data_IF_785958297034
#
_entry.id   IF_785958297034
#
_cell.length_a   1.000
_cell.length_b   1.000
_cell.length_c   1.000
_cell.angle_alpha   90.00
_cell.angle_beta   90.00
_cell.angle_gamma   90.00
#
_symmetry.space_group_name_H-M   'P 1'
#
loop_
_entity.id
_entity.type
_entity.pdbx_description
1 polymer ?
#
# COMPACT_ATOMS: atom_id res chain seq x y z
N UNK A 1 -18.02 -3.70 -19.26
CA UNK A 1 -16.75 -3.22 -19.31
C UNK A 1 -16.49 -2.46 -17.91
N UNK A 2 -15.65 -2.99 -17.17
CA UNK A 2 -15.30 -2.35 -15.88
C UNK A 2 -14.08 -1.69 -16.26
N UNK A 3 -14.47 -0.38 -16.19
CA UNK A 3 -12.76 0.64 -16.29
C UNK A 3 -11.75 0.45 -15.17
N UNK A 4 -10.74 0.37 -15.68
CA UNK A 4 -9.25 0.49 -14.57
C UNK A 4 -9.43 1.62 -14.00
N UNK A 5 -9.61 2.11 -12.81
CA UNK A 5 -9.86 3.07 -12.09
C UNK A 5 -8.82 4.04 -12.29
N UNK A 6 -8.83 5.27 -13.01
CA UNK A 6 -8.00 6.32 -12.97
C UNK A 6 -6.97 6.15 -12.54
N UNK A 7 -5.31 6.26 -12.40
CA UNK A 7 -4.90 6.70 -11.62
C UNK A 7 -4.37 8.08 -11.85
N UNK A 8 -4.40 8.91 -11.51
CA UNK A 8 -3.97 10.69 -11.20
C UNK A 8 -3.42 11.12 -10.85
N UNK A 9 -1.98 11.20 -11.47
CA UNK A 9 -0.58 11.71 -10.77
C UNK A 9 -0.95 13.62 -11.01
N UNK A 10 -1.82 14.06 -9.80
CA UNK A 10 -1.73 15.36 -9.96
C UNK A 10 -0.90 16.20 -9.12
N UNK A 11 0.29 16.72 -9.97
CA UNK A 11 1.28 17.45 -9.05
C UNK A 11 2.74 16.54 -8.86
N UNK A 12 3.86 16.64 -8.82
CA UNK A 12 4.97 15.64 -8.28
C UNK A 12 4.86 15.47 -7.43
N UNK A 13 3.85 15.67 -6.13
CA UNK A 13 3.41 15.34 -4.96
C UNK A 13 2.12 14.62 -4.52
N UNK A 14 1.24 14.28 -5.24
CA UNK A 14 -0.12 12.97 -5.17
C UNK A 14 -0.36 12.16 -6.03
N UNK A 15 -0.15 10.68 -5.70
CA UNK A 15 -0.74 10.07 -6.82
C UNK A 15 -2.35 9.92 -6.08
N UNK A 16 -2.97 9.38 -7.07
CA UNK A 16 -4.53 9.35 -6.55
C UNK A 16 -4.99 8.07 -7.57
N UNK A 17 -5.54 7.00 -6.61
CA UNK A 17 -6.53 5.86 -7.37
C UNK A 17 -7.64 6.08 -6.55
N UNK A 18 -8.46 6.85 -7.86
CA UNK A 18 -9.84 6.93 -7.62
C UNK A 18 -10.69 5.80 -7.58
N UNK A 19 -12.44 5.40 -6.93
CA UNK A 19 -12.97 4.37 -7.24
C UNK A 19 -14.17 4.63 -8.24
N UNK A 20 -14.38 3.62 -8.80
CA UNK A 20 -16.04 4.35 -9.68
C UNK A 20 -16.90 4.25 -8.67
N UNK A 21 -16.66 3.38 -7.58
CA UNK A 21 -17.79 3.50 -6.75
C UNK A 21 -16.95 3.18 -5.34
N UNK A 22 -18.15 3.38 -4.00
CA UNK A 22 -17.52 3.83 -2.95
C UNK A 22 -16.74 1.91 -2.31
N UNK A 23 -15.96 2.01 -1.91
CA UNK A 23 -15.20 0.90 -1.53
C UNK A 23 -15.17 1.09 0.11
N UNK A 24 -15.04 -0.28 0.65
CA UNK A 24 -14.66 0.02 2.43
C UNK A 24 -13.68 -1.06 2.47
N UNK A 25 -12.95 -0.09 3.00
CA UNK A 25 -11.21 -0.27 2.94
C UNK A 25 -10.79 -0.78 4.44
N UNK A 26 -9.80 -1.71 4.82
CA UNK A 26 -9.39 -2.39 5.82
C UNK A 26 -7.61 -1.74 6.18
N UNK A 27 -7.71 -0.83 6.32
CA UNK A 27 -6.47 0.06 6.46
C UNK A 27 -5.70 -0.43 7.81
N UNK A 28 -4.06 0.45 7.68
CA UNK A 28 -3.60 1.17 9.00
C UNK A 28 -2.68 2.15 8.29
N UNK A 29 -3.39 3.07 7.33
CA UNK A 29 -2.50 3.99 6.66
C UNK A 29 -2.92 4.98 7.54
N UNK A 30 -2.13 6.35 7.63
CA UNK A 30 -2.13 7.85 8.29
C UNK A 30 -3.25 8.05 7.99
N UNK A 31 -4.43 8.63 7.27
CA UNK A 31 -5.65 8.56 7.31
C UNK A 31 -6.66 7.29 6.71
N UNK A 32 -7.41 7.15 7.79
CA UNK A 32 -8.43 6.21 6.95
C UNK A 32 -7.47 4.91 7.81
N UNK A 33 -7.62 4.66 8.50
CA UNK A 33 -7.05 3.40 9.39
C UNK A 33 -8.52 2.97 10.13
N UNK A 34 -8.08 1.54 10.27
CA UNK A 34 -9.36 0.55 10.54
C UNK A 34 -10.12 -0.03 9.63
N UNK A 35 -11.22 0.20 9.73
CA UNK A 35 -12.23 -0.27 8.65
C UNK A 35 -13.15 0.68 8.23
N UNK A 36 -12.68 1.89 7.50
CA UNK A 36 -13.68 2.84 6.81
C UNK A 36 -14.15 2.74 5.24
N UNK A 37 -15.16 2.72 6.03
CA UNK A 37 -16.46 2.74 5.18
C UNK A 37 -16.81 3.51 3.98
N UNK A 38 -17.44 3.37 3.09
CA UNK A 38 -17.18 4.08 1.51
C UNK A 38 -16.82 5.20 1.41
N UNK A 39 -15.11 4.80 0.77
CA UNK A 39 -13.82 5.48 0.59
C UNK A 39 -14.02 5.79 -0.74
N UNK A 40 -13.74 6.70 -1.28
CA UNK A 40 -14.14 7.32 -2.52
C UNK A 40 -13.18 7.18 -3.34
N UNK A 41 -11.84 6.85 -2.52
CA UNK A 41 -10.24 7.21 -3.39
C UNK A 41 -9.31 6.92 -2.19
N UNK A 42 -7.86 6.85 -2.76
CA UNK A 42 -6.57 6.30 -2.06
C UNK A 42 -6.09 7.10 -2.58
N UNK A 43 -4.81 7.97 -1.64
CA UNK A 43 -3.89 9.11 -1.79
C UNK A 43 -2.69 8.31 -1.34
N UNK A 44 -1.70 9.14 -2.54
CA UNK A 44 -0.04 9.04 -2.12
C UNK A 44 -0.24 10.23 -1.65
N UNK A 45 1.12 10.96 -0.72
CA UNK A 45 1.22 12.08 -0.41
C UNK A 45 3.18 11.93 -0.70
N UNK A 46 3.50 12.50 -1.71
CA UNK A 46 4.95 12.51 -1.71
C UNK A 46 5.66 13.20 -0.03
N UNK A 47 6.62 12.99 0.57
CA UNK A 47 7.04 13.57 1.16
C UNK A 47 8.94 13.15 1.01
N UNK A 48 9.73 14.22 2.18
CA UNK A 48 11.17 14.13 2.15
C UNK A 48 11.35 14.11 3.30
N UNK A 49 12.56 14.05 4.03
CA UNK A 49 12.98 14.09 5.38
C UNK A 49 12.93 15.25 6.02
N UNK A 50 12.69 16.47 5.84
CA UNK A 50 12.83 17.51 5.99
C UNK A 50 11.22 17.73 6.14
N UNK A 51 10.26 17.21 5.44
CA UNK A 51 8.69 17.84 5.99
C UNK A 51 7.81 16.85 6.93
N UNK A 52 8.66 15.73 7.67
CA UNK A 52 8.29 15.14 8.91
C UNK A 52 9.46 14.82 9.91
N UNK A 53 9.55 15.60 10.29
CA UNK A 53 10.75 16.07 11.76
C UNK A 53 9.99 15.69 12.66
N UNK A 54 10.64 15.11 13.70
CA UNK A 54 10.23 14.19 14.76
C UNK A 54 9.28 14.71 15.56
N UNK A 55 9.14 16.00 15.50
CA UNK A 55 7.74 17.10 16.50
C UNK A 55 6.53 17.16 15.08
N UNK A 56 6.71 16.88 14.35
CA UNK A 56 5.48 16.77 13.18
C UNK A 56 5.36 15.31 13.33
N UNK A 57 3.53 15.41 13.78
CA UNK A 57 2.65 14.31 13.71
C UNK A 57 2.18 14.22 12.35
N UNK A 58 2.73 12.57 11.75
CA UNK A 58 2.46 12.18 10.05
C UNK A 58 0.95 12.69 9.69
N UNK A 59 -0.42 12.24 10.74
CA UNK A 59 -1.42 12.24 10.53
C UNK A 59 -1.79 13.99 10.57
N UNK A 60 -1.49 14.78 11.25
CA UNK A 60 -2.04 16.51 11.39
C UNK A 60 -1.05 17.28 10.40
N UNK A 61 -0.19 16.86 9.79
CA UNK A 61 0.58 16.76 8.29
C UNK A 61 0.06 16.80 7.33
N UNK A 62 -0.63 14.97 6.89
CA UNK A 62 -1.43 14.71 6.06
C UNK A 62 -2.44 15.40 5.66
N UNK A 63 -3.25 15.91 7.28
CA UNK A 63 -4.37 16.60 7.42
C UNK A 63 -4.21 18.08 6.62
N UNK A 64 -3.35 18.66 7.33
CA UNK A 64 -3.09 19.97 6.77
C UNK A 64 -2.99 19.90 4.97
N UNK A 65 -2.00 19.04 4.13
CA UNK A 65 -1.90 19.08 3.12
C UNK A 65 -3.32 18.69 2.54
N UNK A 66 -4.08 17.52 2.96
CA UNK A 66 -5.59 17.26 2.55
C UNK A 66 -6.49 18.67 2.15
N UNK A 67 -6.54 19.44 3.42
CA UNK A 67 -7.17 20.98 3.09
C UNK A 67 -6.32 21.93 2.41
N UNK A 68 -5.54 21.75 1.85
CA UNK A 68 -4.31 22.87 1.08
C UNK A 68 -5.05 22.43 -0.30
N UNK A 69 -5.09 20.87 -0.38
CA UNK A 69 -5.77 20.48 -1.83
C UNK A 69 -6.82 20.70 -2.06
N UNK A 70 -7.64 21.18 -1.43
CA UNK A 70 -9.55 21.19 -0.90
C UNK A 70 -9.99 19.74 -1.27
N UNK A 71 -8.91 18.73 -1.03
CA UNK A 71 -9.82 17.36 -1.17
C UNK A 71 -10.50 17.49 -0.23
N UNK A 72 -12.17 17.41 -0.23
CA UNK A 72 -13.48 17.19 0.84
C UNK A 72 -13.99 15.45 0.60
N UNK A 73 -13.09 14.62 -0.17
CA UNK A 73 -13.78 13.55 -0.43
C UNK A 73 -13.36 12.23 0.68
N UNK A 74 -13.87 11.05 0.68
CA UNK A 74 -13.50 10.10 1.92
C UNK A 74 -12.56 9.14 1.60
N UNK A 75 -11.47 9.74 2.27
CA UNK A 75 -9.98 9.01 1.67
C UNK A 75 -9.30 8.37 2.50
N UNK A 76 -8.40 7.31 2.33
CA UNK A 76 -7.45 6.44 2.85
C UNK A 76 -6.13 6.87 2.25
N UNK A 77 -4.81 7.90 3.30
CA UNK A 77 -3.82 8.57 2.64
C UNK A 77 -2.48 7.82 3.71
N UNK A 78 -1.53 7.24 1.86
CA UNK A 78 -0.71 6.95 3.07
C UNK A 78 0.65 7.79 2.60
N UNK A 79 1.69 8.18 3.28
CA UNK A 79 2.96 8.99 3.35
C UNK A 79 4.27 8.01 2.17
N UNK A 80 4.30 8.72 1.38
CA UNK A 80 5.98 7.90 0.73
C UNK A 80 7.22 8.76 0.46
N UNK A 81 7.98 8.38 0.70
CA UNK A 81 9.27 9.44 0.21
C UNK A 81 9.88 8.85 -1.41
N UNK A 82 9.07 7.90 -1.49
CA UNK A 82 9.16 7.36 -3.09
C UNK A 82 8.58 8.31 -4.18
N UNK A 83 9.78 9.01 -5.38
CA UNK A 83 8.97 9.86 -6.36
C UNK A 83 7.77 8.83 -6.64
N UNK A 84 6.86 9.59 -7.09
CA UNK A 84 5.71 8.96 -7.59
C UNK A 84 5.24 8.01 -8.67
N UNK A 85 6.52 8.92 -9.69
CA UNK A 85 6.52 8.19 -11.03
C UNK A 85 7.17 7.00 -10.73
N UNK A 86 7.63 6.29 -9.65
CA UNK A 86 8.38 5.00 -9.63
C UNK A 86 6.97 4.31 -8.95
N UNK A 87 6.32 4.26 -9.11
CA UNK A 87 5.04 3.61 -8.12
C UNK A 87 5.05 2.34 -9.37
N UNK A 88 4.63 0.71 -8.82
CA UNK A 88 4.64 -0.42 -9.28
C UNK A 88 2.61 -0.45 -9.57
N UNK A 89 2.17 -1.13 -10.47
CA UNK A 89 1.33 -1.26 -10.48
C UNK A 89 0.86 -2.73 -11.13
N UNK A 90 0.16 -3.52 -11.06
CA UNK A 90 -0.50 -5.14 -11.61
C UNK A 90 -2.02 -5.25 -11.61
N UNK A 91 -2.51 -5.55 -12.49
CA UNK A 91 -3.38 -5.68 -12.87
C UNK A 91 -3.97 -7.41 -12.95
N UNK A 92 -4.54 -8.27 -11.97
CA UNK A 92 -4.79 -9.39 -12.98
C UNK A 92 -6.39 -10.10 -12.95
N UNK A 93 -6.86 -10.69 -13.36
CA UNK A 93 -8.08 -10.88 -13.57
C UNK A 93 -8.53 -12.24 -14.43
N UNK A 94 -9.00 -13.19 -13.21
CA UNK A 94 -9.53 -14.68 -13.87
C UNK A 94 -11.11 -14.54 -13.33
N UNK A 95 -12.24 -15.47 -14.50
CA UNK A 95 -13.29 -15.14 -13.85
C UNK A 95 -13.92 -13.83 -13.98
N UNK A 96 -14.71 -14.08 -12.86
CA UNK A 96 -15.32 -12.10 -12.77
C UNK A 96 -14.65 -11.55 -11.47
N UNK A 97 -13.49 -11.94 -10.75
CA UNK A 97 -12.53 -11.65 -10.52
C UNK A 97 -11.34 -10.55 -10.73
N UNK A 98 -11.33 -9.36 -10.19
CA UNK A 98 -10.49 -8.37 -10.81
C UNK A 98 -9.39 -7.93 -9.21
N UNK A 99 -8.37 -8.29 -9.38
CA UNK A 99 -7.49 -7.43 -8.15
C UNK A 99 -6.72 -6.91 -9.33
N UNK A 100 -6.11 -5.63 -8.41
CA UNK A 100 -5.52 -4.31 -8.99
C UNK A 100 -4.75 -3.99 -7.35
N UNK A 101 -3.05 -4.08 -7.69
CA UNK A 101 -2.26 -3.73 -6.42
C UNK A 101 -1.22 -2.58 -7.22
N UNK A 102 -1.61 -1.21 -6.39
CA UNK A 102 -0.42 -0.16 -6.44
C UNK A 102 0.32 -0.17 -5.50
N UNK A 103 1.56 -0.19 -5.74
CA UNK A 103 2.80 0.06 -4.60
C UNK A 103 3.77 1.12 -4.64
N UNK A 104 3.68 1.63 -4.14
CA UNK A 104 5.20 2.63 -3.59
C UNK A 104 6.40 1.58 -2.82
N UNK A 105 6.95 1.31 -3.03
CA UNK A 105 8.10 0.85 -2.12
C UNK A 105 9.52 1.01 -1.97
N UNK A 106 9.92 1.58 -0.98
CA UNK A 106 11.10 2.91 -0.59
C UNK A 106 11.88 1.72 0.98
N UNK A 107 12.51 0.84 0.30
CA UNK A 107 13.66 0.15 1.44
C UNK A 107 15.23 0.90 2.17
N UNK A 108 15.10 2.13 2.07
CA UNK A 108 15.98 3.42 2.68
C UNK A 108 16.37 2.86 4.22
N UNK A 109 15.48 2.28 4.67
CA UNK A 109 14.95 1.49 6.56
C UNK A 109 14.51 0.53 6.31
N UNK A 110 15.21 -0.24 5.41
CA UNK A 110 14.83 -2.12 5.53
C UNK A 110 15.22 -2.43 6.86
N UNK A 111 14.46 -3.41 7.22
CA UNK A 111 14.29 -4.07 8.87
C UNK A 111 13.70 -5.34 9.01
N UNK A 112 13.74 -6.49 9.85
CA UNK A 112 13.68 -7.43 10.07
C UNK A 112 12.99 -7.08 11.30
N UNK A 113 11.55 -8.36 10.77
CA UNK A 113 10.44 -8.82 12.39
C UNK A 113 11.10 -9.29 12.92
N UNK A 114 11.37 -9.14 14.77
CA UNK A 114 11.83 -9.29 15.57
C UNK A 114 13.04 -8.90 15.82
N UNK A 115 14.11 -8.00 14.72
CA UNK A 115 15.12 -7.49 15.25
C UNK A 115 15.02 -6.25 16.26
N UNK A 116 15.87 -6.15 16.91
CA UNK A 116 15.65 -5.09 18.34
C UNK A 116 15.40 -3.76 17.36
N UNK A 117 14.41 -3.00 18.06
CA UNK A 117 14.60 -1.14 17.48
C UNK A 117 15.48 -0.61 17.23
N UNK A 118 15.24 0.22 15.97
CA UNK A 118 16.74 1.23 16.17
C UNK A 118 15.99 2.13 15.61
N UNK A 119 17.08 3.70 15.69
CA UNK A 119 16.25 4.71 15.20
C UNK A 119 17.17 4.95 13.81
N UNK A 120 16.94 4.66 12.92
CA UNK A 120 17.39 4.64 11.60
C UNK A 120 17.34 5.94 11.23
N UNK A 121 18.73 6.94 10.41
CA UNK A 121 18.22 7.81 9.61
C UNK A 121 17.93 8.08 8.38
N UNK A 122 17.52 7.31 7.79
CA UNK A 122 16.85 7.31 6.46
C UNK A 122 15.47 6.67 6.66
N UNK A 123 14.48 7.09 5.95
CA UNK A 123 13.12 6.85 5.68
C UNK A 123 12.82 5.78 4.34
N UNK A 124 11.95 5.29 4.46
CA UNK A 124 11.48 4.05 3.59
C UNK A 124 10.09 3.31 3.99
N UNK A 125 9.44 3.50 3.16
CA UNK A 125 8.19 2.48 3.50
C UNK A 125 7.54 1.99 2.36
N UNK A 126 7.03 0.88 2.52
CA UNK A 126 6.52 -0.27 1.40
C UNK A 126 4.80 0.42 1.86
N UNK A 127 4.11 1.09 0.91
CA UNK A 127 2.76 1.20 1.11
C UNK A 127 1.99 0.29 -0.22
N UNK A 128 1.24 0.02 0.09
CA UNK A 128 0.69 -1.52 -1.14
C UNK A 128 -1.15 -0.53 -1.02
N UNK A 129 -1.75 -0.65 -1.90
CA UNK A 129 -3.22 -0.31 -2.25
C UNK A 129 -3.60 -2.52 -2.58
N UNK A 130 -4.19 -2.85 -2.39
CA UNK A 130 -5.23 -3.46 -3.28
C UNK A 130 -6.39 -3.63 -3.28
N UNK A 131 -6.76 -2.98 -4.41
CA UNK A 131 -8.46 -3.22 -4.85
C UNK A 131 -9.03 -4.27 -5.32
N UNK A 132 -10.13 -4.81 -4.70
CA UNK A 132 -10.68 -6.27 -5.29
C UNK A 132 -12.47 -5.76 -6.06
N UNK A 133 -12.52 -6.39 -7.62
CA UNK A 133 -13.49 -5.91 -7.92
C UNK A 133 -15.09 -6.63 -7.29
N UNK A 134 -14.75 -7.61 -6.22
CA UNK A 134 -15.39 -8.41 -5.73
C UNK A 134 -15.86 -7.48 -4.20
N UNK A 135 -16.52 -7.33 -3.55
CA UNK A 135 -17.19 -6.89 -2.08
C UNK A 135 -16.56 -8.03 -1.36
N UNK A 136 -16.10 -7.51 0.13
CA UNK A 136 -15.83 -8.21 1.23
C UNK A 136 -15.74 -7.63 2.14
N UNK A 137 -16.03 -8.75 3.36
CA UNK A 137 -16.64 -8.04 4.71
C UNK A 137 -15.27 -8.30 5.73
N UNK A 138 -15.75 -7.94 6.48
CA UNK A 138 -14.38 -6.99 7.67
C UNK A 138 -13.37 -8.47 7.49
N UNK A 139 -14.26 -9.61 8.04
CA UNK A 139 -13.00 -10.41 8.31
C UNK A 139 -12.60 -11.28 6.90
N UNK A 140 -13.43 -11.49 5.87
CA UNK A 140 -12.60 -11.51 4.34
C UNK A 140 -11.73 -10.56 4.60
N UNK A 141 -11.92 -9.09 4.50
CA UNK A 141 -10.90 -8.35 4.03
C UNK A 141 -9.68 -8.60 5.20
N UNK A 142 -9.90 -8.95 6.24
CA UNK A 142 -8.74 -8.91 7.31
C UNK A 142 -7.89 -10.26 6.93
N UNK A 143 -8.57 -11.25 6.26
CA UNK A 143 -7.42 -12.50 5.48
C UNK A 143 -6.83 -12.08 4.69
N UNK A 144 -7.60 -11.02 3.47
CA UNK A 144 -6.74 -10.88 2.61
C UNK A 144 -5.20 -9.60 2.75
N UNK A 145 -5.63 -8.81 4.17
CA UNK A 145 -4.38 -8.07 4.72
C UNK A 145 -3.15 -8.95 5.11
N UNK A 146 -3.60 -10.46 5.37
CA UNK A 146 -3.05 -10.77 5.88
C UNK A 146 -1.98 -11.76 4.58
N UNK A 147 -2.75 -11.98 3.83
CA UNK A 147 -1.85 -12.38 2.10
C UNK A 147 -1.07 -11.26 1.66
N UNK A 148 -1.38 -10.02 1.94
CA UNK A 148 -0.82 -8.70 1.04
C UNK A 148 0.45 -9.15 1.89
N UNK A 149 0.29 -8.92 3.39
CA UNK A 149 1.35 -9.06 4.21
C UNK A 149 2.56 -9.98 3.93
N UNK A 150 1.92 -11.12 3.49
CA UNK A 150 2.87 -12.39 3.45
C UNK A 150 3.70 -11.93 2.92
N UNK A 151 3.12 -12.00 1.23
CA UNK A 151 3.22 -11.43 -0.73
C UNK A 151 4.77 -10.30 -0.40
N UNK A 152 3.72 -9.30 0.51
CA UNK A 152 4.98 -8.07 0.30
C UNK A 152 6.65 -8.91 1.22
N UNK A 153 6.09 -9.67 1.95
CA UNK A 153 7.71 -10.03 2.90
C UNK A 153 7.88 -11.34 2.25
N UNK A 154 7.07 -11.90 1.38
CA UNK A 154 8.31 -13.18 0.23
C UNK A 154 8.97 -12.48 -0.45
N UNK A 155 8.40 -11.41 -1.22
CA UNK A 155 9.24 -10.21 -2.50
C UNK A 155 10.33 -9.99 -2.25
N UNK A 156 10.40 -9.45 -0.85
CA UNK A 156 11.32 -8.32 0.05
C UNK A 156 13.12 -8.91 0.48
N UNK A 157 12.21 -10.69 0.84
CA UNK A 157 12.94 -11.75 1.28
C UNK A 157 13.40 -12.16 0.36
N UNK A 158 12.98 -12.38 -1.18
CA UNK A 158 13.49 -13.12 -2.08
C UNK A 158 14.50 -11.89 -3.22
N UNK A 159 14.27 -10.72 -3.22
CA UNK A 159 14.97 -9.43 -2.97
C UNK A 159 16.38 -9.34 -2.71
N UNK A 160 16.52 -10.36 -1.58
CA UNK A 160 17.81 -10.53 -0.79
C UNK A 160 18.49 -9.24 0.07
N UNK A 161 17.72 -8.24 0.52
CA UNK A 161 17.98 -7.02 1.14
C UNK A 161 18.49 -7.67 2.34
N UNK A 162 19.75 -6.96 3.29
CA UNK A 162 19.73 -6.70 4.49
C UNK A 162 19.07 -5.96 5.20
N UNK A 163 18.34 -6.15 6.00
CA UNK A 163 17.99 -5.39 7.44
C UNK A 163 19.40 -4.19 8.03
N UNK A 164 18.74 -3.16 8.13
CA UNK A 164 19.70 -1.97 8.85
C UNK A 164 19.84 -2.23 10.46
N UNK A 165 18.98 -2.66 11.15
CA UNK A 165 19.17 -2.78 12.26
C UNK A 165 19.62 -4.51 12.70
N UNK A 166 20.19 -5.01 11.32
CA UNK A 166 20.83 -6.54 12.43
C UNK A 166 21.57 -6.99 10.83
N UNK A 167 21.83 -8.05 11.00
CA UNK A 167 22.92 -9.44 9.73
C UNK A 167 21.95 -9.61 9.05
N UNK A 168 20.76 -9.73 8.74
CA UNK A 168 19.99 -10.52 8.50
C UNK A 168 19.01 -10.09 7.47
N UNK A 169 18.55 -10.98 6.58
CA UNK A 169 17.54 -10.32 5.08
C UNK A 169 16.44 -9.62 6.29
N UNK A 170 15.87 -8.62 5.67
CA UNK A 170 14.72 -7.51 5.96
C UNK A 170 13.57 -8.54 5.46
N UNK A 171 12.38 -8.22 6.31
CA UNK A 171 11.07 -8.10 5.89
C UNK A 171 10.10 -7.25 5.34
N UNK A 172 10.70 -6.22 5.51
CA UNK A 172 9.97 -5.11 4.96
C UNK A 172 10.48 -3.56 5.61
N UNK A 173 10.30 -2.79 5.89
CA UNK A 173 10.80 -1.76 6.71
C UNK A 173 9.77 -1.54 7.84
N UNK A 174 10.13 -0.33 8.70
CA UNK A 174 9.63 0.13 9.96
C UNK A 174 7.93 0.57 9.98
N UNK A 175 7.41 1.12 8.48
CA UNK A 175 6.45 1.98 8.53
C UNK A 175 5.82 1.47 7.30
N UNK A 176 5.68 0.28 6.86
CA UNK A 176 4.81 -0.10 6.00
C UNK A 176 3.24 -0.35 5.92
N UNK A 177 3.13 0.48 5.34
CA UNK A 177 1.08 0.53 5.32
C UNK A 177 0.98 -0.74 4.57
N UNK A 178 -0.69 -1.29 4.41
CA UNK A 178 -1.85 -1.79 3.41
C UNK A 178 -2.83 -1.20 3.82
N UNK A 179 -3.67 -1.06 2.70
CA UNK A 179 -4.82 -0.74 2.79
C UNK A 179 -5.48 -1.69 1.49
N UNK A 180 -6.40 -2.63 2.07
CA UNK A 180 -7.50 -3.46 1.18
C UNK A 180 -8.87 -2.55 0.59
N UNK A 181 -9.26 -2.49 -0.31
CA UNK A 181 -10.43 -2.16 -0.72
C UNK A 181 -11.38 -3.34 -1.47
N UNK A 182 -12.66 -2.82 -1.19
CA UNK A 182 -13.46 -3.90 -2.31
C UNK A 182 -14.94 -3.07 -1.98
N UNK A 183 -16.24 -3.67 -2.89
CA UNK A 183 -17.01 -2.22 -3.05
C UNK A 183 -17.66 -2.41 -2.02
N UNK A 184 -18.17 -1.40 -1.30
CA UNK A 184 -19.66 -1.34 -0.09
C UNK A 184 -20.55 -1.66 -0.40
N UNK A 185 -20.71 -2.90 -0.69
CA UNK A 185 -22.06 -3.73 -1.30
C UNK A 185 -21.76 -5.03 -0.24
N UNK A 186 -22.97 -5.65 -0.24
CA UNK A 186 -23.22 -7.02 0.76
C UNK A 186 -22.13 -7.94 -0.19
N UNK A 187 -21.49 -8.62 0.19
CA UNK A 187 -20.77 -9.71 0.51
C UNK A 187 -20.90 -11.03 0.50
N UNK A 188 -21.07 -11.76 -0.51
CA UNK A 188 -21.18 -13.43 -0.66
C UNK A 188 -19.95 -13.95 -0.40
N UNK A 189 -18.65 -13.41 -0.36
CA UNK A 189 -17.45 -14.28 -0.56
C UNK A 189 -17.13 -13.99 1.52
N UNK A 190 -16.86 -15.31 1.98
CA UNK A 190 -16.89 -15.44 3.20
C UNK A 190 -15.59 -15.44 3.63
N UNK A 191 -14.29 -15.76 2.87
CA UNK A 191 -13.41 -16.27 3.08
C UNK A 191 -12.28 -16.33 1.73
N UNK A 192 -10.89 -15.94 1.92
CA UNK A 192 -9.94 -15.24 1.16
C UNK A 192 -8.67 -15.84 1.43
N UNK A 193 -8.42 -17.01 2.04
CA UNK A 193 -7.16 -17.56 1.94
C UNK A 193 -6.43 -18.49 1.15
N UNK A 194 -5.16 -19.01 0.75
CA UNK A 194 -4.66 -19.54 -0.26
C UNK A 194 -4.89 -20.42 -1.14
N UNK A 195 -6.00 -21.13 -0.68
CA UNK A 195 -6.96 -22.23 -1.01
C UNK A 195 -8.02 -21.81 -2.23
N UNK A 196 -8.34 -20.25 -1.84
CA UNK A 196 -9.32 -19.45 -2.77
C UNK A 196 -8.59 -18.95 -4.29
N UNK A 197 -9.29 -18.56 -5.07
CA UNK A 197 -9.33 -18.13 -6.49
C UNK A 197 -8.78 -16.20 -6.14
N UNK A 198 -9.46 -15.85 -4.68
CA UNK A 198 -9.41 -14.43 -4.56
C UNK A 198 -7.65 -14.30 -3.82
N UNK A 199 -7.22 -15.67 -2.95
CA UNK A 199 -6.39 -15.34 -2.03
C UNK A 199 -5.04 -15.50 -3.10
N UNK A 200 -5.41 -16.40 -4.04
CA UNK A 200 -4.29 -16.49 -5.41
C UNK A 200 -3.76 -15.26 -6.11
N UNK A 201 -4.95 -14.68 -6.58
CA UNK A 201 -4.78 -13.46 -7.31
C UNK A 201 -4.22 -12.30 -6.52
N UNK A 202 -4.97 -12.09 -4.85
CA UNK A 202 -4.29 -11.36 -4.10
C UNK A 202 -2.89 -11.72 -3.78
N UNK A 203 -2.26 -12.69 -3.47
CA UNK A 203 -1.05 -12.73 -3.13
C UNK A 203 -0.11 -12.92 -4.25
N UNK A 204 -0.62 -13.23 -5.36
CA UNK A 204 0.32 -12.89 -6.83
C UNK A 204 0.55 -11.87 -7.43
N UNK A 205 -0.46 -10.52 -7.35
CA UNK A 205 -0.69 -9.60 -7.81
C UNK A 205 0.62 -8.73 -6.70
N UNK A 206 0.09 -8.79 -5.83
CA UNK A 206 1.34 -8.31 -4.61
C UNK A 206 2.30 -8.24 -4.76
N UNK A 207 2.93 -9.97 -4.52
CA UNK A 207 4.20 -10.09 -4.92
C UNK A 207 4.66 -9.80 -5.91
N UNK A 208 4.51 -9.23 -6.99
CA UNK A 208 4.57 -9.08 -8.23
C UNK A 208 4.60 -7.28 -8.69
N UNK A 209 3.72 -6.90 -8.16
CA UNK A 209 3.59 -5.34 -7.57
C UNK A 209 5.10 -4.97 -6.85
N UNK A 210 5.24 -5.76 -5.77
CA UNK A 210 6.33 -5.35 -4.43
C UNK A 210 7.76 -5.72 -5.39
N UNK A 211 7.67 -6.77 -5.66
CA UNK A 211 8.89 -6.95 -6.76
C UNK A 211 9.24 -6.15 -7.90
N UNK A 212 8.37 -5.51 -8.16
CA UNK A 212 8.41 -4.43 -9.42
C UNK A 212 8.79 -2.77 -8.48
N UNK A 213 8.37 -3.09 -7.45
CA UNK A 213 8.29 -1.52 -6.92
C UNK A 213 9.67 -1.39 -6.14
N UNK A 214 9.99 -2.52 -5.71
CA UNK A 214 11.66 -2.85 -5.30
C UNK A 214 12.69 -3.02 -6.33
N UNK A 215 12.25 -3.32 -7.76
CA UNK A 215 13.31 -2.82 -8.98
C UNK A 215 13.39 -1.32 -8.91
N UNK A 216 12.31 -0.71 -9.18
CA UNK A 216 12.44 0.70 -9.31
C UNK A 216 13.10 1.32 -8.12
N UNK A 217 13.14 1.14 -7.11
CA UNK A 217 13.93 1.21 -6.08
C UNK A 217 15.36 1.16 -6.18
N UNK A 218 16.05 0.28 -6.29
CA UNK A 218 17.31 -0.30 -6.25
C UNK A 218 17.60 0.40 -7.61
N UNK A 219 17.31 0.69 -9.24
CA UNK A 219 17.27 1.49 -10.26
C UNK A 219 17.57 3.32 -9.90
N UNK A 220 17.00 3.70 -9.10
CA UNK A 220 17.17 5.37 -8.41
C UNK A 220 17.82 5.31 -7.17
N UNK A 221 18.18 4.09 -6.72
CA UNK A 221 19.13 4.51 -5.21
C UNK A 221 20.22 4.03 -5.54
N UNK A 222 20.98 3.06 -6.75
CA UNK A 222 22.32 2.65 -7.43
C UNK A 222 22.81 4.01 -7.89
N UNK A 223 23.11 5.33 -7.81
CA UNK A 223 23.44 5.78 -8.45
C UNK A 223 24.06 6.62 -7.84
#
# INVERSE_FOLDING_TARGET
>A
MIHTPLITNDSTSWLIANFEETHNVLSWAVIGGGWTKQVDCVLWHRVRNEDLTPDINPTDYFRKRLFQKEESRNVVGFLTSVSLENYSEVILQKEDLRIRSIVTAGLGNSVRIGDRPSQLKTYGTINILVQCSAPMNLNTSLEAVSLIAEARTLAVLEAKILSKAGQNLATGTGTDCIAFASPSRNSTIHYTGKHTLSGHLIGKAVHESVSQGITNWKRTNWK
#
